data_IF_099071364408
#
_entry.id   IF_099071364408
#
_cell.length_a   1.000
_cell.length_b   1.000
_cell.length_c   1.000
_cell.angle_alpha   90.00
_cell.angle_beta   90.00
_cell.angle_gamma   90.00
#
_symmetry.space_group_name_H-M   'P 1'
#
loop_
_entity.id
_entity.type
_entity.pdbx_description
1 polymer ?
#
# COMPACT_ATOMS: atom_id res chain seq x y z
N UNK A 1 22.98 -28.93 -13.29
CA UNK A 1 23.24 -27.94 -14.34
C UNK A 1 21.47 -27.26 -14.47
N UNK A 2 21.64 -25.87 -13.42
CA UNK A 2 20.46 -24.95 -13.52
C UNK A 2 20.02 -24.77 -14.77
N UNK A 3 18.72 -25.33 -15.47
CA UNK A 3 18.21 -24.88 -16.56
C UNK A 3 18.31 -23.28 -16.92
N UNK A 4 18.54 -22.96 -17.81
CA UNK A 4 18.49 -21.46 -17.98
C UNK A 4 16.83 -20.35 -18.11
N UNK A 5 15.94 -21.72 -18.20
CA UNK A 5 14.51 -21.29 -17.64
C UNK A 5 14.12 -20.96 -16.33
N UNK A 6 14.76 -21.42 -15.47
CA UNK A 6 14.70 -21.46 -14.20
C UNK A 6 15.39 -20.28 -13.53
N UNK A 7 16.57 -20.39 -13.81
CA UNK A 7 17.53 -18.84 -13.64
C UNK A 7 16.18 -17.62 -13.99
N UNK A 8 16.06 -17.81 -15.21
CA UNK A 8 15.56 -16.65 -15.71
C UNK A 8 14.14 -16.72 -14.67
N UNK A 9 13.51 -17.37 -14.38
CA UNK A 9 11.85 -16.81 -13.41
C UNK A 9 12.25 -17.03 -11.93
N UNK A 10 13.31 -16.91 -11.73
CA UNK A 10 14.02 -16.59 -10.42
C UNK A 10 14.31 -14.94 -10.29
N UNK A 11 15.11 -14.40 -11.44
CA UNK A 11 15.36 -12.97 -11.66
C UNK A 11 13.54 -12.25 -11.58
N UNK A 12 12.92 -12.62 -12.73
CA UNK A 12 12.05 -11.37 -12.75
C UNK A 12 11.25 -11.80 -11.53
N UNK A 13 11.28 -12.49 -10.44
CA UNK A 13 10.41 -12.06 -9.30
C UNK A 13 10.56 -11.10 -8.35
N UNK A 14 12.36 -10.64 -8.77
CA UNK A 14 12.59 -9.88 -7.78
C UNK A 14 12.44 -8.33 -7.87
N UNK A 15 11.69 -7.15 -8.20
CA UNK A 15 11.68 -5.79 -8.23
C UNK A 15 13.22 -5.66 -7.94
N UNK A 16 14.13 -5.41 -6.66
CA UNK A 16 14.93 -4.99 -6.64
C UNK A 16 16.20 -5.43 -7.75
N UNK A 17 16.24 -6.59 -8.30
CA UNK A 17 17.00 -7.19 -8.96
C UNK A 17 16.86 -6.76 -10.75
N UNK A 18 15.85 -6.52 -10.66
CA UNK A 18 14.95 -6.18 -12.14
C UNK A 18 15.42 -4.33 -12.29
N UNK A 19 15.12 -3.76 -11.15
CA UNK A 19 15.65 -2.41 -10.77
C UNK A 19 17.14 -2.14 -10.99
N UNK A 20 18.15 -3.17 -10.46
CA UNK A 20 19.34 -3.23 -11.00
C UNK A 20 20.08 -3.44 -11.87
N UNK A 21 19.64 -4.09 -12.57
CA UNK A 21 19.38 -4.48 -14.05
C UNK A 21 18.92 -3.62 -14.97
N UNK A 22 17.92 -3.11 -15.56
CA UNK A 22 17.72 -1.81 -16.03
C UNK A 22 18.14 -0.55 -15.70
N UNK A 23 18.84 0.18 -14.86
CA UNK A 23 19.45 0.87 -14.14
C UNK A 23 20.95 1.13 -15.17
N UNK A 24 21.76 -0.08 -14.67
CA UNK A 24 22.93 -0.33 -15.25
C UNK A 24 22.88 -0.35 -16.54
N UNK A 25 21.26 -1.00 -17.27
CA UNK A 25 21.54 -0.87 -18.87
C UNK A 25 20.83 0.55 -19.55
N UNK A 26 20.62 1.12 -19.09
CA UNK A 26 20.18 2.72 -19.21
C UNK A 26 21.53 3.55 -18.94
N UNK A 27 21.94 3.83 -17.72
CA UNK A 27 23.29 4.14 -17.26
C UNK A 27 24.36 3.74 -17.71
N UNK A 28 24.51 2.59 -18.15
CA UNK A 28 26.06 1.99 -18.50
C UNK A 28 26.98 1.37 -16.83
N UNK A 29 27.98 1.15 -17.60
CA UNK A 29 28.83 1.18 -15.97
C UNK A 29 28.79 2.32 -15.16
N UNK A 30 28.37 1.69 -13.31
CA UNK A 30 28.13 2.61 -12.53
C UNK A 30 28.75 2.30 -11.05
N UNK A 31 29.56 3.28 -10.71
CA UNK A 31 30.07 3.33 -9.28
C UNK A 31 28.66 2.51 -8.21
N UNK A 32 29.11 1.89 -7.18
CA UNK A 32 27.76 1.87 -6.16
C UNK A 32 27.16 2.57 -5.64
N UNK A 33 28.01 3.97 -5.45
CA UNK A 33 27.13 4.81 -4.97
C UNK A 33 26.10 5.44 -5.70
N UNK A 34 26.66 5.48 -6.94
CA UNK A 34 25.37 5.60 -8.45
C UNK A 34 24.28 5.15 -8.60
N UNK A 35 24.77 3.39 -8.28
CA UNK A 35 23.78 2.33 -8.39
C UNK A 35 22.63 2.77 -7.50
N UNK A 36 23.68 2.82 -6.05
CA UNK A 36 22.46 2.91 -5.23
C UNK A 36 21.61 4.15 -4.81
N UNK A 37 21.97 5.33 -5.46
CA UNK A 37 21.39 6.67 -5.67
C UNK A 37 20.57 6.35 -7.08
N UNK A 38 20.88 5.15 -7.85
CA UNK A 38 19.71 5.19 -9.40
C UNK A 38 18.43 4.40 -9.13
N UNK A 39 19.21 3.23 -8.20
CA UNK A 39 17.92 2.44 -7.98
C UNK A 39 17.12 2.91 -6.81
N UNK A 40 17.74 3.51 -5.34
CA UNK A 40 16.89 3.64 -4.01
C UNK A 40 17.16 2.47 -3.38
N UNK A 41 17.76 1.66 -3.53
CA UNK A 41 18.46 0.48 -2.33
C UNK A 41 18.93 0.44 -1.41
N UNK A 42 18.96 0.28 0.04
CA UNK A 42 20.05 -0.06 0.73
C UNK A 42 21.10 -0.86 -0.17
N UNK A 43 22.35 -0.35 1.47
CA UNK A 43 23.57 -0.54 0.94
C UNK A 43 23.64 -2.74 1.10
N UNK A 44 23.06 -3.05 2.38
CA UNK A 44 22.76 -4.24 2.00
C UNK A 44 22.07 -5.37 1.23
N UNK A 45 20.59 -4.04 0.68
CA UNK A 45 20.21 -4.95 -0.54
C UNK A 45 21.13 -5.10 -1.93
N UNK A 46 21.93 -3.84 -1.86
CA UNK A 46 22.22 -4.11 -3.49
C UNK A 46 23.18 -4.89 -3.17
N UNK A 47 24.32 -5.62 -2.35
CA UNK A 47 25.31 -6.41 -2.11
C UNK A 47 24.71 -7.90 -2.42
N UNK A 48 23.39 -7.68 -1.35
CA UNK A 48 22.69 -9.16 -1.36
C UNK A 48 22.43 -9.30 -2.79
N UNK A 49 21.90 -8.53 -3.76
CA UNK A 49 21.04 -8.50 -4.51
C UNK A 49 22.15 -8.71 -6.38
N UNK A 50 23.41 -7.95 -5.86
CA UNK A 50 24.71 -8.20 -6.94
C UNK A 50 25.62 -9.27 -6.51
N UNK A 51 25.10 -10.39 -5.47
CA UNK A 51 25.44 -11.61 -5.51
C UNK A 51 24.73 -12.44 -6.06
N UNK A 52 23.39 -12.47 -5.78
CA UNK A 52 22.50 -12.97 -6.83
C UNK A 52 22.57 -12.69 -8.55
N UNK A 53 23.08 -11.57 -8.58
CA UNK A 53 23.45 -11.45 -9.92
C UNK A 53 24.88 -11.45 -10.68
N UNK A 54 25.83 -11.97 -9.98
CA UNK A 54 26.95 -12.38 -10.43
C UNK A 54 27.08 -13.10 -11.68
N UNK A 55 25.98 -13.48 -12.58
CA UNK A 55 26.82 -14.10 -13.54
C UNK A 55 26.38 -13.13 -14.73
N UNK A 56 25.61 -11.93 -14.39
CA UNK A 56 25.22 -10.83 -14.93
C UNK A 56 26.05 -9.34 -15.30
N UNK A 57 25.92 -9.15 -13.87
CA UNK A 57 26.64 -8.22 -13.47
C UNK A 57 28.10 -8.06 -12.95
N UNK A 58 29.07 -8.06 -13.55
CA UNK A 58 30.62 -7.83 -13.08
C UNK A 58 30.86 -6.62 -12.78
N UNK A 59 31.89 -6.72 -11.84
CA UNK A 59 32.46 -5.66 -11.57
C UNK A 59 34.01 -5.01 -12.05
N UNK A 60 34.03 -3.74 -12.81
CA UNK A 60 35.45 -3.64 -13.17
C UNK A 60 36.44 -3.10 -12.08
N UNK A 61 37.36 -2.87 -12.69
CA UNK A 61 39.24 -2.75 -12.12
C UNK A 61 39.13 -1.34 -11.33
N UNK A 62 37.75 -0.47 -11.80
CA UNK A 62 37.51 0.62 -11.18
C UNK A 62 36.21 0.76 -10.25
N UNK A 63 35.87 -0.64 -9.99
CA UNK A 63 34.89 -1.35 -8.51
C UNK A 63 33.23 -0.13 -9.22
N UNK A 64 33.25 -0.35 -10.71
CA UNK A 64 32.14 0.05 -11.11
C UNK A 64 32.07 -1.71 -11.84
N UNK A 65 29.73 -1.32 -11.42
CA UNK A 65 29.37 -2.49 -11.79
C UNK A 65 28.95 -2.10 -13.02
N UNK A 66 28.33 -3.59 -14.10
CA UNK A 66 28.35 -3.12 -15.30
C UNK A 66 27.64 -4.41 -15.73
N UNK A 67 26.53 -4.51 -17.28
CA UNK A 67 26.08 -5.66 -17.71
C UNK A 67 27.46 -6.01 -18.33
N UNK A 68 27.03 -7.80 -18.39
CA UNK A 68 27.89 -8.60 -18.91
C UNK A 68 27.27 -9.31 -20.77
N UNK A 69 27.47 -9.41 -21.05
CA UNK A 69 26.30 -9.81 -22.68
C UNK A 69 25.64 -10.96 -21.70
N UNK A 70 25.84 -11.59 -21.23
CA UNK A 70 23.95 -12.28 -20.57
C UNK A 70 23.36 -11.19 -20.15
N UNK A 71 24.04 -10.20 -18.83
CA UNK A 71 22.87 -9.27 -18.57
C UNK A 71 22.03 -8.53 -19.79
N UNK A 72 22.89 -8.28 -20.44
CA UNK A 72 22.48 -7.07 -21.53
C UNK A 72 21.38 -7.79 -22.19
N UNK A 73 21.21 -9.55 -22.80
CA UNK A 73 20.58 -10.15 -23.30
C UNK A 73 18.88 -10.52 -22.53
N UNK A 74 19.67 -10.82 -21.22
CA UNK A 74 18.15 -10.68 -20.29
C UNK A 74 17.83 -9.32 -20.16
N UNK A 75 18.50 -8.15 -20.27
CA UNK A 75 17.58 -7.12 -20.72
C UNK A 75 16.48 -6.77 -21.26
N UNK A 76 17.59 -6.83 -22.84
CA UNK A 76 16.49 -7.39 -23.75
C UNK A 76 15.18 -7.85 -23.38
N UNK A 77 15.27 -9.38 -23.41
CA UNK A 77 14.31 -10.45 -22.81
C UNK A 77 13.15 -9.79 -22.09
N UNK A 78 13.62 -8.55 -21.17
CA UNK A 78 12.55 -8.68 -20.21
C UNK A 78 11.61 -7.01 -21.14
N UNK A 79 12.26 -6.28 -21.78
CA UNK A 79 11.83 -5.27 -21.95
C UNK A 79 11.03 -6.28 -23.12
N UNK A 80 11.31 -7.28 -24.36
CA UNK A 80 9.81 -7.57 -24.50
C UNK A 80 8.65 -8.36 -24.51
N UNK A 81 8.96 -8.53 -23.16
CA UNK A 81 7.78 -9.76 -22.45
C UNK A 81 7.09 -8.36 -21.56
N UNK A 82 7.30 -7.17 -21.97
CA UNK A 82 6.63 -6.09 -21.10
C UNK A 82 6.98 -5.81 -19.63
N UNK A 83 7.89 -6.09 -19.07
CA UNK A 83 8.59 -6.49 -17.73
C UNK A 83 9.20 -5.15 -17.61
N UNK A 84 8.63 -3.98 -17.70
CA UNK A 84 9.44 -2.14 -17.46
C UNK A 84 8.76 -2.11 -16.27
N UNK A 85 9.65 -2.12 -15.19
CA UNK A 85 9.53 -2.21 -13.61
C UNK A 85 8.86 -0.37 -13.43
N UNK A 86 7.31 -0.15 -12.67
CA UNK A 86 7.17 0.87 -12.91
C UNK A 86 7.85 1.29 -11.60
N UNK A 87 8.89 2.14 -11.22
CA UNK A 87 9.79 2.20 -10.61
C UNK A 87 9.36 3.88 -9.61
N UNK A 88 7.71 2.76 -8.59
CA UNK A 88 7.33 3.82 -7.27
C UNK A 88 7.55 2.89 -6.65
N UNK A 89 8.47 1.95 -5.96
CA UNK A 89 8.84 1.12 -4.88
C UNK A 89 10.13 1.44 -4.67
N UNK A 90 10.60 2.31 -3.82
CA UNK A 90 11.64 2.40 -3.09
C UNK A 90 11.08 3.31 -2.36
N UNK A 91 10.37 2.82 -0.80
CA UNK A 91 9.77 3.42 0.06
C UNK A 91 10.49 2.78 1.17
N UNK A 92 9.97 3.74 2.76
CA UNK A 92 11.09 3.41 3.58
C UNK A 92 10.39 2.35 4.39
N UNK A 93 9.83 1.87 3.83
CA UNK A 93 8.92 0.04 4.16
C UNK A 93 10.48 -0.79 3.51
N UNK A 94 11.38 -0.52 2.48
CA UNK A 94 12.26 -1.26 2.35
C UNK A 94 13.28 -1.17 3.68
N UNK A 95 13.57 0.09 4.00
CA UNK A 95 14.36 0.29 5.40
C UNK A 95 13.85 -1.06 6.96
N UNK A 96 12.57 -0.46 6.57
CA UNK A 96 12.19 -1.66 7.78
C UNK A 96 11.81 -3.44 7.66
N UNK A 97 11.90 -3.18 6.20
CA UNK A 97 11.63 -5.03 5.84
C UNK A 97 13.32 -5.54 6.46
N UNK A 98 14.21 -4.77 6.27
CA UNK A 98 15.40 -5.35 6.41
C UNK A 98 15.84 -6.08 8.02
N UNK A 99 14.99 -5.47 9.10
CA UNK A 99 15.04 -5.27 10.27
C UNK A 99 14.26 -6.36 11.19
N UNK A 100 13.42 -7.19 10.06
CA UNK A 100 12.51 -8.77 10.47
C UNK A 100 12.28 -9.24 9.61
N UNK A 101 12.90 -10.60 8.77
CA UNK A 101 12.18 -11.29 7.59
C UNK A 101 10.93 -12.09 7.99
N UNK A 102 10.99 -12.84 9.65
CA UNK A 102 9.66 -13.29 9.84
C UNK A 102 8.31 -12.65 9.71
N UNK A 103 8.53 -11.33 10.57
CA UNK A 103 7.64 -10.54 10.79
C UNK A 103 7.20 -9.70 9.21
N UNK A 104 7.92 -9.39 8.47
CA UNK A 104 7.60 -9.14 6.91
C UNK A 104 6.89 -10.22 5.98
N UNK A 105 7.24 -11.57 6.15
CA UNK A 105 6.61 -12.31 5.43
C UNK A 105 4.92 -12.44 6.42
N UNK A 106 5.06 -12.26 7.15
CA UNK A 106 3.37 -12.69 8.12
C UNK A 106 2.74 -11.09 8.14
N UNK A 107 3.15 -10.15 7.86
CA UNK A 107 2.56 -8.97 7.31
C UNK A 107 2.36 -8.37 5.68
N UNK A 108 3.24 -9.00 4.78
CA UNK A 108 2.98 -9.17 3.85
C UNK A 108 1.75 -9.81 3.46
N UNK A 109 1.91 -11.32 3.88
CA UNK A 109 0.96 -12.23 4.03
C UNK A 109 -0.65 -11.69 4.79
N UNK A 110 -0.71 -11.46 5.63
CA UNK A 110 -1.83 -10.65 5.99
C UNK A 110 -2.00 -9.22 5.32
N UNK A 111 -1.38 -8.49 5.21
CA UNK A 111 -2.19 -7.10 4.05
C UNK A 111 -2.53 -7.50 2.85
N UNK A 112 -2.00 -9.10 2.24
CA UNK A 112 -2.67 -9.10 1.38
C UNK A 112 -2.21 -8.21 -0.21
N UNK A 113 -0.78 -7.84 0.13
CA UNK A 113 0.14 -7.29 -0.85
C UNK A 113 0.18 -8.26 -2.08
N UNK A 114 0.34 -9.32 -1.65
CA UNK A 114 0.38 -10.45 -3.14
C UNK A 114 -0.79 -10.00 -4.04
N UNK A 115 -2.08 -9.74 -4.03
CA UNK A 115 -3.74 -9.84 -4.26
C UNK A 115 -3.62 -7.98 -4.79
N UNK A 116 -3.07 -7.18 -4.08
CA UNK A 116 -2.92 -5.74 -4.71
C UNK A 116 -2.30 -6.00 -6.02
N UNK A 117 -1.00 -6.38 -6.18
CA UNK A 117 -0.42 -6.57 -7.12
C UNK A 117 -1.10 -7.19 -8.57
N UNK A 118 -1.57 -8.30 -7.84
CA UNK A 118 -2.50 -9.14 -8.80
C UNK A 118 -3.62 -8.41 -9.78
N UNK A 119 -4.43 -7.63 -8.75
CA UNK A 119 -5.16 -6.69 -9.08
C UNK A 119 -4.89 -5.91 -9.93
N UNK A 120 -3.73 -4.81 -9.23
CA UNK A 120 -2.98 -3.98 -10.27
C UNK A 120 -2.82 -4.30 -11.61
N UNK A 121 -2.56 -6.03 -11.63
CA UNK A 121 -2.04 -6.15 -13.10
C UNK A 121 -2.95 -6.82 -13.88
N UNK A 122 -4.31 -6.72 -13.44
CA UNK A 122 -5.61 -6.70 -14.52
C UNK A 122 -6.64 -6.65 -13.88
N UNK A 123 -7.45 -5.60 -14.68
CA UNK A 123 -8.61 -4.93 -14.62
C UNK A 123 -9.53 -5.69 -14.70
N UNK A 124 -9.78 -6.75 -15.40
CA UNK A 124 -10.80 -7.97 -15.20
C UNK A 124 -10.96 -8.54 -14.10
N UNK A 125 -9.80 -8.83 -12.97
CA UNK A 125 -9.46 -9.39 -11.62
C UNK A 125 -10.07 -7.99 -10.60
N UNK A 126 -9.71 -7.22 -10.91
CA UNK A 126 -10.21 -5.80 -10.42
C UNK A 126 -11.76 -6.23 -9.94
N UNK A 127 -12.11 -5.68 -11.66
CA UNK A 127 -13.70 -6.06 -11.64
C UNK A 127 -14.40 -7.02 -10.85
N UNK A 128 -13.81 -8.14 -10.76
CA UNK A 128 -13.77 -9.78 -10.42
C UNK A 128 -14.27 -9.65 -8.89
N UNK A 129 -12.99 -9.42 -8.59
CA UNK A 129 -12.78 -8.76 -6.75
C UNK A 129 -13.81 -7.63 -6.34
N UNK A 130 -14.04 -6.52 -7.08
CA UNK A 130 -15.08 -5.65 -6.73
C UNK A 130 -16.38 -6.21 -6.58
N UNK A 131 -17.29 -7.19 -7.60
CA UNK A 131 -17.96 -7.49 -7.81
C UNK A 131 -18.60 -8.30 -6.21
N UNK A 132 -17.85 -9.83 -6.51
CA UNK A 132 -17.19 -10.49 -5.11
C UNK A 132 -17.78 -10.00 -3.96
N UNK A 133 -16.83 -8.75 -3.34
CA UNK A 133 -16.51 -8.45 -2.55
C UNK A 133 -17.87 -7.10 -2.08
N UNK A 134 -18.28 -6.82 -3.13
CA UNK A 134 -19.92 -5.60 -3.05
C UNK A 134 -21.02 -6.93 -2.61
N UNK A 135 -20.78 -7.86 -3.82
CA UNK A 135 -22.12 -9.13 -3.69
C UNK A 135 -21.89 -9.40 -1.77
N UNK A 136 -20.95 -9.85 -0.76
CA UNK A 136 -20.20 -10.14 -0.22
C UNK A 136 -20.89 -9.05 1.28
N UNK A 137 -20.55 -7.38 0.92
CA UNK A 137 -21.09 -6.76 1.71
C UNK A 137 -22.47 -6.26 1.94
N UNK A 138 -23.29 -6.92 0.71
CA UNK A 138 -24.64 -7.08 0.74
C UNK A 138 -25.39 -7.58 1.22
N UNK A 139 -24.93 -8.90 1.84
CA UNK A 139 -25.54 -9.96 1.79
C UNK A 139 -25.22 -10.01 3.65
N UNK A 140 -24.30 -9.48 3.91
CA UNK A 140 -23.53 -9.37 5.63
C UNK A 140 -24.51 -8.74 6.20
N UNK A 141 -24.59 -6.86 5.08
CA UNK A 141 -25.53 -5.90 6.03
C UNK A 141 -26.45 -6.23 6.21
N UNK A 142 -27.27 -6.66 5.33
CA UNK A 142 -28.58 -7.32 5.46
C UNK A 142 -28.84 -8.07 6.05
N UNK A 143 -27.95 -9.20 7.48
CA UNK A 143 -28.54 -9.88 8.03
C UNK A 143 -28.17 -8.84 9.56
N UNK A 144 -26.65 -8.16 9.26
CA UNK A 144 -26.25 -7.81 10.61
C UNK A 144 -26.49 -6.09 10.91
N UNK A 145 -27.74 -5.61 10.46
CA UNK A 145 -28.18 -4.45 10.94
C UNK A 145 -27.15 -3.24 11.74
N UNK A 146 -26.99 -2.16 10.95
CA UNK A 146 -26.09 -0.79 11.45
C UNK A 146 -24.59 -0.92 11.33
N UNK A 147 -24.00 -0.28 9.89
CA UNK A 147 -23.57 1.20 9.58
C UNK A 147 -22.16 1.32 10.21
N UNK A 148 -21.27 1.08 10.46
CA UNK A 148 -20.39 2.05 9.65
C UNK A 148 -20.44 2.07 8.20
N UNK A 149 -20.80 3.60 7.92
CA UNK A 149 -20.72 4.23 6.60
C UNK A 149 -21.45 5.51 6.21
N UNK A 150 -20.82 6.69 6.38
CA UNK A 150 -21.21 8.27 5.57
C UNK A 150 -22.64 8.61 5.53
N UNK A 151 -23.58 7.95 5.62
CA UNK A 151 -24.62 8.31 5.12
C UNK A 151 -25.98 8.00 5.40
N UNK A 152 -26.36 7.69 6.83
CA UNK A 152 -27.36 7.10 7.68
C UNK A 152 -27.41 5.49 7.41
N UNK A 153 -28.68 4.96 8.03
CA UNK A 153 -29.30 3.85 7.41
C UNK A 153 -29.95 4.13 6.47
N UNK A 154 -29.35 4.15 4.63
CA UNK A 154 -30.63 4.29 3.99
C UNK A 154 -31.07 2.84 3.60
N UNK A 155 -32.36 2.73 3.14
CA UNK A 155 -33.43 2.10 3.71
C UNK A 155 -33.23 0.06 2.66
N UNK A 156 -32.02 0.69 1.58
CA UNK A 156 -31.54 -0.74 1.00
C UNK A 156 -30.28 -0.76 1.49
N UNK A 157 -29.45 -2.18 1.70
CA UNK A 157 -28.15 -2.77 1.83
C UNK A 157 -27.20 -1.95 0.67
N UNK A 158 -27.85 -2.19 -0.66
CA UNK A 158 -26.69 -2.15 -1.56
C UNK A 158 -26.58 -0.78 -1.75
N UNK A 159 -27.34 0.44 -1.56
CA UNK A 159 -26.87 1.87 -1.35
C UNK A 159 -25.67 2.41 -0.02
N UNK A 160 -26.33 1.12 0.36
CA UNK A 160 -25.41 1.67 1.83
C UNK A 160 -23.70 1.06 1.07
N UNK A 161 -23.92 0.04 0.97
CA UNK A 161 -22.67 -0.71 0.41
C UNK A 161 -21.72 0.34 -0.55
N UNK A 162 -22.30 0.91 -1.32
CA UNK A 162 -21.70 1.77 -2.32
C UNK A 162 -21.33 2.70 -2.22
N UNK A 163 -22.31 3.27 -1.51
CA UNK A 163 -21.99 5.05 -0.40
C UNK A 163 -20.61 4.98 0.38
N UNK A 164 -20.38 3.43 1.32
CA UNK A 164 -19.30 3.33 1.79
C UNK A 164 -18.29 3.41 0.78
N UNK A 165 -18.07 2.55 -0.59
CA UNK A 165 -16.74 2.39 -0.66
C UNK A 165 -16.60 4.12 -1.98
N UNK A 166 -17.35 4.65 -2.09
CA UNK A 166 -17.40 5.73 -2.93
C UNK A 166 -17.02 7.35 -1.58
N UNK A 167 -17.59 6.69 -0.63
CA UNK A 167 -16.72 7.66 0.47
C UNK A 167 -15.16 6.92 1.36
N UNK A 168 -15.42 5.98 0.76
CA UNK A 168 -13.67 5.46 1.30
C UNK A 168 -12.63 5.65 0.72
N UNK A 169 -13.09 5.85 -0.86
CA UNK A 169 -12.14 6.07 -2.13
C UNK A 169 -11.88 7.69 -2.13
N UNK A 170 -12.93 8.28 -1.29
CA UNK A 170 -12.57 9.76 -2.19
C UNK A 170 -11.59 10.38 -0.57
N UNK A 171 -12.18 9.55 0.67
CA UNK A 171 -11.34 9.55 2.09
C UNK A 171 -10.02 9.31 1.53
N UNK A 172 -9.70 8.26 0.72
CA UNK A 172 -8.29 7.77 0.57
C UNK A 172 -7.46 8.92 -0.30
N UNK A 173 -8.21 9.75 -1.36
CA UNK A 173 -7.56 11.23 -2.23
C UNK A 173 -7.58 11.64 -1.27
N UNK A 174 -8.38 12.25 0.00
CA UNK A 174 -8.05 13.48 0.47
C UNK A 174 -6.52 13.19 1.97
N UNK A 175 -6.93 11.89 2.29
CA UNK A 175 -5.51 11.29 3.28
C UNK A 175 -4.63 11.61 2.30
N UNK A 176 -4.55 11.21 1.31
CA UNK A 176 -2.83 11.30 0.13
C UNK A 176 -2.59 12.50 -0.05
N UNK A 177 -3.34 13.40 -0.01
CA UNK A 177 -3.03 14.95 -0.13
C UNK A 177 -2.56 15.35 0.62
N UNK A 178 -3.56 14.85 1.97
CA UNK A 178 -2.80 16.21 3.52
C UNK A 178 -1.80 15.33 4.11
N UNK A 179 -1.24 14.14 4.15
CA UNK A 179 -0.21 13.28 4.12
C UNK A 179 1.29 13.68 2.90
N UNK A 180 0.62 13.79 1.86
CA UNK A 180 1.89 13.81 1.41
C UNK A 180 2.66 15.48 0.65
N UNK A 181 1.18 16.01 0.59
CA UNK A 181 1.53 17.75 0.67
C UNK A 181 2.17 18.08 -0.73
N UNK A 182 2.28 17.45 -1.33
CA UNK A 182 3.02 17.35 -3.29
C UNK A 182 1.90 17.52 -4.18
N UNK A 183 1.40 19.20 -4.13
CA UNK A 183 0.07 19.21 -5.21
C UNK A 183 0.23 18.78 -6.65
N UNK A 184 1.37 18.95 -7.38
CA UNK A 184 1.48 18.76 -8.72
C UNK A 184 2.03 16.71 -8.98
N UNK A 185 1.90 16.63 -8.26
CA UNK A 185 2.45 14.87 -8.40
C UNK A 185 1.34 14.27 -8.18
N UNK A 186 -0.32 15.16 -7.44
CA UNK A 186 -1.34 14.96 -7.16
C UNK A 186 -2.57 15.15 -7.72
N UNK A 187 -2.31 16.02 -9.10
CA UNK A 187 -2.91 16.36 -10.01
C UNK A 187 -3.11 15.22 -11.08
N UNK A 188 -2.22 14.52 -11.29
CA UNK A 188 -2.58 12.94 -11.72
C UNK A 188 -2.82 12.05 -11.08
N UNK A 189 -3.04 12.33 -9.59
CA UNK A 189 -3.76 11.29 -8.45
C UNK A 189 -4.67 11.51 -8.14
N UNK A 190 -5.32 12.80 -8.34
CA UNK A 190 -7.37 13.17 -8.11
C UNK A 190 -7.73 12.76 -9.74
N UNK A 191 -7.21 12.24 -10.50
CA UNK A 191 -7.44 11.67 -11.96
C UNK A 191 -7.79 10.45 -12.12
N UNK A 192 -7.62 9.76 -10.46
CA UNK A 192 -7.35 8.13 -10.34
C UNK A 192 -8.52 8.05 -9.16
N UNK A 193 -9.38 9.00 -8.89
CA UNK A 193 -11.11 8.16 -8.56
C UNK A 193 -11.45 7.58 -9.28
N UNK A 194 -12.18 6.53 -8.46
CA UNK A 194 -12.69 5.00 -8.90
C UNK A 194 -11.34 4.36 -10.28
N UNK A 195 -10.34 4.02 -9.26
CA UNK A 195 -9.22 3.10 -10.26
C UNK A 195 -10.03 2.08 -9.54
N UNK A 196 -10.07 0.89 -10.28
CA UNK A 196 -10.39 -0.30 -10.47
C UNK A 196 -9.72 -1.25 -8.99
N UNK A 197 -8.57 -1.04 -9.47
CA UNK A 197 -7.72 -1.63 -8.21
C UNK A 197 -7.50 -1.44 -6.77
N UNK A 198 -7.94 0.38 -6.54
CA UNK A 198 -8.05 0.76 -5.75
C UNK A 198 -9.41 0.18 -4.60
N UNK A 199 -10.37 0.56 -5.65
CA UNK A 199 -11.80 0.30 -5.04
C UNK A 199 -11.63 -0.95 -4.46
N UNK A 200 -11.24 -1.99 -5.67
CA UNK A 200 -11.34 -3.69 -5.10
C UNK A 200 -10.33 -4.18 -4.41
N UNK A 201 -9.38 -3.22 -3.50
CA UNK A 201 -8.65 -3.31 -2.85
C UNK A 201 -9.08 -2.71 -1.15
N UNK A 202 -10.01 -1.93 -1.35
CA UNK A 202 -10.91 -1.26 -0.95
C UNK A 202 -11.65 -2.20 -0.16
N UNK A 203 -12.77 -2.63 -1.12
CA UNK A 203 -13.77 -3.32 -0.79
C UNK A 203 -13.60 -4.72 -0.09
N UNK A 204 -12.05 -4.97 -0.34
CA UNK A 204 -11.55 -6.15 0.58
C UNK A 204 -11.40 -5.83 2.07
N UNK A 205 -11.20 -4.54 2.46
CA UNK A 205 -10.97 -3.93 3.64
C UNK A 205 -12.47 -4.03 4.09
N UNK A 206 -13.21 -3.53 3.24
CA UNK A 206 -14.84 -3.27 3.86
C UNK A 206 -15.75 -4.49 4.06
N UNK A 207 -15.10 -5.71 3.43
CA UNK A 207 -15.79 -7.09 3.45
C UNK A 207 -15.07 -7.44 4.58
N UNK A 208 -14.14 -7.40 4.78
CA UNK A 208 -13.16 -7.74 6.37
C UNK A 208 -13.96 -6.89 7.54
N UNK A 209 -14.17 -6.01 7.38
CA UNK A 209 -15.47 -4.91 8.59
C UNK A 209 -16.58 -5.83 8.48
N UNK A 210 -17.19 -6.02 7.69
CA UNK A 210 -18.35 -6.57 8.11
C UNK A 210 -17.76 -7.86 8.23
N UNK A 211 -17.21 -8.73 8.06
CA UNK A 211 -16.90 -10.12 8.74
C UNK A 211 -16.82 -9.73 10.07
N UNK A 212 -16.08 -9.02 10.30
CA UNK A 212 -15.83 -8.75 12.03
C UNK A 212 -17.31 -8.38 12.98
N UNK A 213 -18.17 -7.79 12.19
CA UNK A 213 -18.93 -7.83 13.03
C UNK A 213 -20.12 -8.74 13.14
N UNK A 214 -19.97 -10.05 12.07
CA UNK A 214 -20.74 -10.66 12.09
C UNK A 214 -20.21 -12.02 13.12
N UNK A 215 -18.37 -12.01 13.48
CA UNK A 215 -18.14 -12.65 14.33
C UNK A 215 -18.40 -12.09 15.83
N UNK A 216 -18.66 -10.71 15.99
CA UNK A 216 -18.84 -10.04 17.20
C UNK A 216 -20.31 -10.26 17.67
N UNK A 217 -21.34 -10.42 16.79
CA UNK A 217 -22.57 -10.48 16.71
C UNK A 217 -23.32 -12.12 16.99
N UNK A 218 -21.99 -12.81 16.77
CA UNK A 218 -22.44 -14.44 17.53
C UNK A 218 -22.03 -14.59 19.14
N UNK A 219 -21.40 -13.46 19.28
CA UNK A 219 -21.72 -13.61 20.86
C UNK A 219 -20.56 -14.78 21.40
N UNK A 220 -20.20 -14.57 22.73
CA UNK A 220 -19.58 -15.84 23.46
C UNK A 220 -17.94 -15.41 23.35
N UNK A 221 -17.50 -16.36 22.71
CA UNK A 221 -16.03 -17.25 22.48
C UNK A 221 -15.80 -16.41 21.08
N UNK A 222 -16.84 -16.57 20.21
CA UNK A 222 -16.58 -15.76 18.31
C UNK A 222 -16.20 -14.59 18.43
N UNK A 223 -17.21 -13.37 19.52
CA UNK A 223 -16.66 -12.06 19.97
C UNK A 223 -15.18 -11.85 20.16
N UNK A 224 -14.45 -13.18 20.13
CA UNK A 224 -12.68 -12.48 20.34
C UNK A 224 -12.34 -12.80 18.96
N UNK A 225 -13.05 -13.96 17.76
CA UNK A 225 -12.35 -13.66 16.61
C UNK A 225 -11.96 -12.52 16.04
N UNK A 226 -13.45 -11.48 16.41
CA UNK A 226 -13.12 -10.11 15.90
C UNK A 226 -11.86 -9.91 15.67
N UNK A 227 -11.21 -9.33 16.97
CA UNK A 227 -10.17 -9.44 16.90
C UNK A 227 -9.08 -9.05 15.84
N UNK A 228 -8.42 -10.39 15.70
CA UNK A 228 -7.58 -10.76 14.84
C UNK A 228 -8.37 -10.22 13.42
N UNK A 229 -9.91 -10.30 13.22
CA UNK A 229 -10.10 -9.77 11.78
C UNK A 229 -9.83 -8.02 11.66
N UNK A 230 -10.51 -7.55 13.05
CA UNK A 230 -10.13 -6.20 12.67
C UNK A 230 -8.88 -5.67 12.71
N UNK A 231 -7.63 -6.34 13.05
CA UNK A 231 -6.25 -5.84 12.40
C UNK A 231 -5.77 -6.39 11.53
N UNK A 232 -6.61 -7.39 11.04
CA UNK A 232 -6.11 -7.72 9.48
C UNK A 232 -6.97 -7.04 8.58
N UNK A 233 -8.00 -6.11 9.18
CA UNK A 233 -8.51 -5.05 8.23
C UNK A 233 -8.19 -3.56 8.25
N UNK A 234 -7.21 -3.43 9.44
CA UNK A 234 -6.34 -2.16 9.14
C UNK A 234 -5.30 -2.39 8.46
N UNK A 235 -5.15 -3.30 8.74
CA UNK A 235 -3.11 -3.66 7.64
C UNK A 235 -4.11 -3.85 6.05
N UNK A 236 -4.89 -4.17 5.86
CA UNK A 236 -5.55 -4.09 4.48
C UNK A 236 -5.65 -3.01 4.20
N UNK A 237 -6.49 -2.32 4.59
CA UNK A 237 -7.24 -0.61 3.94
C UNK A 237 -5.89 -0.12 4.30
N UNK A 238 -4.68 -0.21 5.25
CA UNK A 238 -3.47 0.62 5.06
C UNK A 238 -2.59 0.07 3.68
N UNK A 239 -2.51 -0.88 3.77
CA UNK A 239 -1.74 -1.47 2.80
C UNK A 239 -2.22 -1.11 1.59
N UNK A 240 -3.48 -0.92 1.02
CA UNK A 240 -3.88 -0.79 0.07
C UNK A 240 -3.80 0.71 -0.47
N UNK A 241 -3.85 1.74 0.39
CA UNK A 241 -3.31 2.94 0.45
C UNK A 241 -1.89 3.34 0.32
N UNK A 242 -0.99 2.43 0.74
CA UNK A 242 0.46 2.72 0.89
C UNK A 242 0.63 2.18 -0.62
N UNK A 243 0.24 1.24 -1.24
CA UNK A 243 0.56 0.32 -2.53
C UNK A 243 -0.08 1.56 -3.14
N UNK A 244 -1.56 1.82 -3.85
CA UNK A 244 -2.03 2.83 -4.48
C UNK A 244 -1.94 4.19 -4.79
N UNK A 245 -1.53 4.75 -3.61
CA UNK A 245 -1.50 6.41 -3.36
C UNK A 245 -0.05 6.39 -3.09
N UNK A 246 1.01 5.57 -3.35
CA UNK A 246 2.38 5.74 -3.14
C UNK A 246 2.57 6.54 -1.44
N UNK A 247 1.31 6.42 -0.73
CA UNK A 247 1.88 6.75 1.07
C UNK A 247 2.87 5.77 1.40
N UNK A 248 3.98 5.83 2.19
CA UNK A 248 4.59 5.01 3.27
C UNK A 248 3.39 4.22 4.16
N UNK A 249 3.86 3.38 4.53
CA UNK A 249 3.28 2.30 5.27
C UNK A 249 2.65 2.29 6.72
N UNK A 250 3.83 2.96 7.07
CA UNK A 250 3.85 3.47 8.58
C UNK A 250 2.78 4.75 8.49
N UNK A 251 2.84 5.96 8.08
CA UNK A 251 1.66 6.40 7.88
C UNK A 251 0.55 6.46 7.27
N UNK A 252 0.53 5.63 6.58
CA UNK A 252 -0.57 4.54 6.17
C UNK A 252 -1.89 4.09 7.43
N UNK A 253 -1.18 3.51 8.18
CA UNK A 253 -1.76 2.77 9.23
C UNK A 253 -2.61 3.82 10.23
N UNK A 254 -2.75 5.09 10.06
CA UNK A 254 -3.41 5.69 10.53
C UNK A 254 -4.22 6.27 9.75
N UNK A 255 -4.57 6.09 8.57
CA UNK A 255 -5.55 5.84 7.65
C UNK A 255 -7.17 5.63 8.15
N UNK A 256 -7.05 4.44 8.76
CA UNK A 256 -8.30 3.47 9.17
C UNK A 256 -9.23 4.64 10.82
N UNK A 257 -8.16 4.72 11.37
CA UNK A 257 -8.33 5.72 12.68
C UNK A 257 -9.05 7.33 11.90
N UNK A 258 -8.04 7.84 11.16
CA UNK A 258 -8.30 9.16 11.00
C UNK A 258 -10.12 9.08 10.18
N UNK A 259 -10.40 8.20 9.41
CA UNK A 259 -11.38 7.84 8.31
C UNK A 259 -12.88 7.40 9.70
N UNK A 260 -12.54 6.28 10.95
CA UNK A 260 -13.21 6.19 11.76
C UNK A 260 -13.59 7.68 12.67
N UNK A 261 -12.61 8.29 13.12
CA UNK A 261 -12.73 9.36 13.59
C UNK A 261 -13.75 10.36 12.96
N UNK A 262 -13.78 11.13 11.74
CA UNK A 262 -14.16 12.06 11.23
C UNK A 262 -15.52 11.40 10.74
N UNK A 263 -15.49 10.23 10.54
CA UNK A 263 -17.31 8.81 10.85
C UNK A 263 -17.83 9.88 11.44
N UNK A 264 -17.11 9.42 13.16
CA UNK A 264 -18.19 9.61 14.24
C UNK A 264 -18.31 11.04 14.50
N UNK A 265 -17.57 11.61 13.69
CA UNK A 265 -17.69 13.28 14.29
C UNK A 265 -18.98 13.58 13.25
N UNK A 266 -18.77 13.44 12.06
CA UNK A 266 -20.27 13.94 11.09
C UNK A 266 -21.33 12.67 11.21
N UNK A 267 -21.02 11.59 11.96
CA UNK A 267 -22.50 11.21 12.75
C UNK A 267 -23.09 11.42 13.44
N UNK A 268 -22.35 12.21 14.73
CA UNK A 268 -23.00 12.96 15.61
C UNK A 268 -23.25 14.20 15.34
N UNK A 269 -23.10 14.94 13.90
CA UNK A 269 -23.09 15.94 13.47
C UNK A 269 -24.95 15.80 12.78
N UNK A 270 -25.01 14.86 12.63
CA UNK A 270 -26.30 13.91 11.91
C UNK A 270 -27.06 14.21 13.49
N UNK A 271 -27.42 13.82 14.43
CA UNK A 271 -27.72 13.82 15.83
C UNK A 271 -28.13 14.93 17.00
N UNK A 272 -27.15 16.52 16.43
CA UNK A 272 -27.40 17.40 17.14
C UNK A 272 -28.03 17.61 17.82
N UNK A 273 -29.33 16.93 17.96
CA UNK A 273 -30.46 17.40 19.15
C UNK A 273 -30.47 17.49 20.49
N UNK A 274 -29.12 16.93 20.64
CA UNK A 274 -28.66 16.90 22.38
C UNK A 274 -27.23 17.64 22.72
N UNK A 275 -27.57 18.40 23.94
CA UNK A 275 -25.85 19.35 24.03
C UNK A 275 -24.79 18.31 23.92
N UNK A 276 -25.04 17.16 25.19
CA UNK A 276 -23.99 16.27 25.50
C UNK A 276 -23.11 15.80 23.78
N UNK A 277 -24.15 15.80 22.69
CA UNK A 277 -23.68 14.97 21.14
C UNK A 277 -22.41 16.14 20.86
N UNK A 278 -22.90 17.52 21.04
CA UNK A 278 -21.75 18.52 20.51
C UNK A 278 -20.60 18.42 20.78
N UNK A 279 -20.04 17.87 22.42
CA UNK A 279 -18.72 17.61 23.11
C UNK A 279 -18.46 16.29 21.92
N UNK A 280 -19.15 15.60 21.70
CA UNK A 280 -18.64 14.06 20.92
C UNK A 280 -18.18 14.34 19.70
N UNK A 281 -18.80 15.58 18.78
CA UNK A 281 -18.47 15.94 17.49
C UNK A 281 -17.33 16.38 17.48
N UNK A 282 -16.92 17.71 18.46
CA UNK A 282 -15.83 18.27 18.42
C UNK A 282 -14.67 17.40 18.63
N UNK A 283 -14.60 16.34 19.67
CA UNK A 283 -13.32 15.82 19.86
C UNK A 283 -13.38 14.30 18.71
N UNK A 284 -13.99 13.80 18.06
CA UNK A 284 -13.79 12.74 17.17
C UNK A 284 -13.46 13.31 15.96
N UNK A 285 -13.85 15.08 15.92
CA UNK A 285 -13.28 15.70 14.72
C UNK A 285 -11.78 16.35 14.82
N UNK A 286 -11.65 16.86 16.10
CA UNK A 286 -10.03 16.89 16.56
C UNK A 286 -9.37 15.40 16.53
N UNK A 287 -9.65 14.52 17.05
CA UNK A 287 -8.46 13.38 16.80
C UNK A 287 -8.67 12.79 15.40
N UNK A 288 -9.35 12.75 14.68
CA UNK A 288 -9.22 13.11 13.43
C UNK A 288 -8.77 13.82 12.44
N UNK A 289 -8.49 15.13 12.75
CA UNK A 289 -7.43 16.24 12.74
C UNK A 289 -5.58 15.80 12.63
N UNK A 290 -5.72 15.50 14.15
CA UNK A 290 -4.71 15.23 14.97
C UNK A 290 -4.35 13.49 14.62
N UNK A 291 -5.03 12.76 13.89
CA UNK A 291 -3.94 11.83 13.52
C UNK A 291 -3.71 12.08 11.89
N UNK A 292 -4.14 13.08 11.43
CA UNK A 292 -3.48 13.23 10.19
C UNK A 292 -2.38 13.93 10.55
N UNK A 293 -2.18 15.25 11.51
CA UNK A 293 -0.67 15.65 11.45
C UNK A 293 0.19 14.53 12.01
N UNK A 294 0.08 13.72 12.80
CA UNK A 294 0.55 12.35 12.78
C UNK A 294 1.52 11.88 12.00
N UNK A 295 0.54 11.24 10.95
CA UNK A 295 0.31 10.97 9.56
C UNK A 295 1.76 11.48 8.55
N UNK A 296 1.27 12.64 8.88
CA UNK A 296 2.08 14.22 7.73
C UNK A 296 3.55 14.29 8.86
N UNK A 297 3.28 13.74 9.63
CA UNK A 297 4.47 13.91 10.46
C UNK A 297 5.57 12.78 10.58
N UNK A 298 5.32 11.73 11.02
CA UNK A 298 5.77 10.18 10.31
C UNK A 298 6.33 10.26 8.83
N UNK A 299 5.38 10.68 8.00
CA UNK A 299 5.36 10.64 6.63
C UNK A 299 6.86 11.56 6.18
N UNK A 300 6.54 13.24 6.82
CA UNK A 300 8.12 13.77 6.68
C UNK A 300 9.30 13.19 7.32
N UNK A 301 9.06 13.14 8.43
CA UNK A 301 10.07 12.40 9.33
C UNK A 301 11.07 11.40 8.25
N UNK A 302 10.14 10.46 7.86
CA UNK A 302 11.00 9.49 6.94
C UNK A 302 11.72 10.01 5.72
N UNK A 303 10.62 10.75 5.23
CA UNK A 303 11.52 11.39 3.96
C UNK A 303 12.68 12.08 3.95
N UNK A 304 12.65 12.97 5.61
CA UNK A 304 13.84 13.48 5.68
C UNK A 304 14.97 12.49 6.38
N UNK A 305 14.90 11.98 7.17
CA UNK A 305 15.87 10.76 7.31
C UNK A 305 16.36 10.06 6.45
N UNK A 306 15.95 9.88 4.92
CA UNK A 306 15.82 9.03 3.59
C UNK A 306 17.29 10.48 2.87
N UNK A 307 16.29 11.85 3.33
CA UNK A 307 17.24 12.64 2.44
C UNK A 307 19.00 12.96 3.05
N UNK A 308 18.64 12.94 4.66
CA UNK A 308 19.62 13.62 5.47
C UNK A 308 20.91 11.99 5.30
N UNK A 309 20.30 10.92 5.24
CA UNK A 309 21.59 9.79 4.63
C UNK A 309 21.81 9.72 3.62
N UNK A 310 21.05 10.48 2.42
CA UNK A 310 21.61 10.94 1.24
C UNK A 310 22.24 11.66 1.34
N UNK A 311 22.32 12.86 1.87
CA UNK A 311 23.26 14.10 2.07
C UNK A 311 24.46 13.86 2.41
N UNK A 312 24.37 13.06 3.80
CA UNK A 312 25.29 12.38 4.65
C UNK A 312 26.42 11.40 3.75
N UNK A 313 25.90 10.60 2.74
CA UNK A 313 27.08 9.54 1.89
C UNK A 313 27.62 10.84 0.83
N UNK A 314 27.03 11.85 0.29
CA UNK A 314 27.64 12.82 -0.37
C UNK A 314 28.64 13.75 -0.43
N UNK A 315 28.90 14.22 0.99
CA UNK A 315 29.79 14.91 1.84
C UNK A 315 30.99 13.74 2.44
#
# INVERSE_FOLDING_TARGET
MVSKSELYRKLIKSPPRVSILYYLAEHGPSRFLELKKGTGLSTGAIYHHLKSLEEFVVQDENKSYRLNEKGLRLVALLKQEGGAPNTQFASVNDALLETSPTLLKAISFVSFTWLFRMLASSVALSVAVLIAGFEFCVLINEKFSQSFLFLGNFADPVTNAFIALISLDAFSTLFSLMVSGAYEETRKKVELLFEPALLSSLCVGVALLHLTKALFSLGGYYSLLSIPVVVWCTLTLSSSISYFRGIEFIPSLFFPFSFTMFYEAFYSLSYLDFPSEHFNTIGFFALGVFSLFVARWIDRSIKKEVKGGIKKAIL
#
